data_IF_699375615612
#
_entry.id   IF_699375615612
#
_cell.length_a   1.000
_cell.length_b   1.000
_cell.length_c   1.000
_cell.angle_alpha   90.00
_cell.angle_beta   90.00
_cell.angle_gamma   90.00
#
_symmetry.space_group_name_H-M   'P 1'
#
loop_
_entity.id
_entity.type
_entity.pdbx_description
1 polymer ?
#
# COMPACT_ATOMS: atom_id res chain seq x y z
N UNK A 1 -8.42 11.50 5.40
CA UNK A 1 -7.54 12.28 4.80
C UNK A 1 -6.94 11.89 3.64
N UNK A 2 -6.47 12.14 2.66
CA UNK A 2 -6.30 11.12 1.23
C UNK A 2 -5.04 11.92 1.30
N UNK A 3 -3.82 10.94 0.56
CA UNK A 3 -2.53 10.89 0.12
C UNK A 3 -2.48 11.00 -1.44
N UNK A 4 -2.01 12.06 -2.34
CA UNK A 4 -1.74 11.67 -3.50
C UNK A 4 -0.76 11.06 -3.82
N UNK A 5 -0.86 9.93 -5.20
CA UNK A 5 0.19 9.27 -5.32
C UNK A 5 0.38 9.02 -6.54
N UNK A 6 1.65 9.76 -6.77
CA UNK A 6 1.86 9.78 -8.32
C UNK A 6 2.94 8.87 -8.81
N UNK A 7 2.41 7.58 -9.85
CA UNK A 7 3.38 6.66 -9.65
C UNK A 7 4.22 7.02 -11.36
N UNK A 8 4.88 5.84 -11.93
CA UNK A 8 5.84 6.55 -12.57
C UNK A 8 5.39 5.13 -13.68
N UNK A 9 5.72 3.89 -13.03
CA UNK A 9 6.16 3.00 -13.79
C UNK A 9 4.68 2.03 -14.27
N UNK A 10 5.02 0.89 -14.88
CA UNK A 10 3.59 0.02 -14.79
C UNK A 10 3.37 -0.73 -13.64
N UNK A 11 4.33 -1.13 -13.08
CA UNK A 11 4.56 -1.94 -12.23
C UNK A 11 5.59 -1.01 -11.02
N UNK A 12 5.04 -0.93 -9.81
CA UNK A 12 6.22 -0.42 -9.23
C UNK A 12 5.59 -0.77 -7.34
N UNK A 13 6.75 -0.17 -6.61
CA UNK A 13 6.13 -0.46 -4.86
C UNK A 13 6.86 0.55 -4.18
N UNK A 14 5.89 1.92 -3.85
CA UNK A 14 6.43 3.12 -3.47
C UNK A 14 6.20 3.12 -2.47
N UNK A 15 6.99 3.06 -1.40
CA UNK A 15 7.16 3.56 0.23
C UNK A 15 7.02 5.22 0.29
N UNK A 16 5.46 4.81 0.68
CA UNK A 16 4.82 6.16 1.48
C UNK A 16 4.88 6.05 3.28
N UNK A 17 5.35 5.33 3.86
CA UNK A 17 5.53 5.85 4.93
C UNK A 17 6.21 6.50 5.78
N UNK A 18 6.93 7.70 5.33
CA UNK A 18 6.76 9.14 5.95
C UNK A 18 5.65 9.58 5.68
N UNK A 19 5.43 9.84 4.77
CA UNK A 19 3.88 10.80 4.76
C UNK A 19 3.14 10.41 5.62
N UNK A 20 2.37 9.07 5.37
CA UNK A 20 2.22 8.62 6.99
C UNK A 20 1.92 8.97 8.12
N UNK A 21 3.86 8.80 7.96
CA UNK A 21 4.05 8.66 9.50
C UNK A 21 3.78 10.52 10.44
N UNK A 22 3.49 11.04 9.29
CA UNK A 22 3.71 12.34 9.27
C UNK A 22 2.73 12.87 9.35
N UNK A 23 1.40 12.25 9.29
CA UNK A 23 0.12 12.76 9.31
C UNK A 23 -0.44 12.07 10.76
N UNK A 24 0.55 10.49 11.04
CA UNK A 24 0.30 10.23 12.41
C UNK A 24 0.19 10.97 13.64
N UNK A 25 1.47 12.13 13.08
CA UNK A 25 2.04 12.98 14.10
C UNK A 25 1.38 13.87 14.47
N UNK A 26 0.75 14.22 13.39
CA UNK A 26 0.02 15.75 13.11
C UNK A 26 -1.20 15.60 13.70
N UNK A 27 -1.70 13.88 13.84
CA UNK A 27 -2.93 14.13 14.12
C UNK A 27 -2.93 14.14 15.87
N UNK A 28 -1.94 13.82 16.60
CA UNK A 28 -1.87 13.79 18.03
C UNK A 28 -2.00 12.83 18.83
N UNK A 29 -2.51 11.70 18.39
CA UNK A 29 -3.11 10.42 18.83
C UNK A 29 -2.10 9.39 19.15
N UNK A 30 -1.89 9.54 20.94
CA UNK A 30 -1.17 8.91 21.63
C UNK A 30 -0.94 7.40 20.85
N UNK A 31 -2.86 6.75 21.34
CA UNK A 31 -2.89 5.60 21.11
C UNK A 31 -4.13 4.94 20.34
N UNK A 32 -4.15 4.47 19.05
CA UNK A 32 -5.13 4.10 18.16
C UNK A 32 -4.56 3.41 16.84
N UNK A 33 -5.19 3.56 15.57
CA UNK A 33 -5.42 2.82 15.21
C UNK A 33 -5.31 3.33 13.67
N UNK A 34 -3.97 3.32 12.81
CA UNK A 34 -4.10 4.08 11.63
C UNK A 34 -4.98 2.75 9.96
N UNK A 35 -5.47 3.50 9.47
CA UNK A 35 -6.20 2.55 8.61
C UNK A 35 -5.31 3.18 6.96
N UNK A 36 -5.00 2.30 6.34
CA UNK A 36 -5.05 3.05 4.61
C UNK A 36 -5.40 1.98 3.92
N UNK A 37 -6.20 2.71 3.02
CA UNK A 37 -7.34 1.99 2.08
C UNK A 37 -6.62 2.88 0.33
N UNK A 38 -6.59 2.01 -0.79
CA UNK A 38 -6.31 1.97 -1.96
C UNK A 38 -7.88 2.15 -3.15
N UNK A 39 -8.27 3.19 -3.26
CA UNK A 39 -9.70 3.05 -3.97
C UNK A 39 -9.50 2.79 -5.26
N UNK A 40 -8.85 1.73 -5.83
CA UNK A 40 -8.73 1.61 -7.07
C UNK A 40 -8.86 -0.19 -7.37
N UNK A 41 -9.00 -0.58 -8.33
CA UNK A 41 -8.67 -2.02 -8.75
C UNK A 41 -7.76 -2.40 -9.39
N UNK A 42 -6.66 -1.27 -9.54
CA UNK A 42 -5.25 -1.87 -10.25
C UNK A 42 -4.23 -1.16 -9.61
N UNK A 43 -4.68 -1.02 -8.12
CA UNK A 43 -3.48 -0.54 -7.37
C UNK A 43 -3.99 -1.76 -6.00
N UNK A 44 -2.53 -1.38 -4.95
CA UNK A 44 -2.72 -2.20 -3.68
C UNK A 44 -2.08 -1.43 -2.48
N UNK A 45 -1.92 -1.75 -1.30
CA UNK A 45 -1.07 -1.62 -0.34
C UNK A 45 -0.98 -2.81 0.20
N UNK A 46 0.65 -2.57 0.57
CA UNK A 46 1.56 -4.01 1.25
C UNK A 46 2.18 -3.53 2.34
N UNK A 47 2.46 -4.08 3.61
CA UNK A 47 3.85 -3.76 4.62
C UNK A 47 4.82 -4.77 4.24
N UNK A 48 5.77 -4.86 4.08
CA UNK A 48 6.98 -5.43 4.10
C UNK A 48 8.46 -4.82 4.06
N UNK A 49 9.69 -5.10 3.95
CA UNK A 49 10.86 -4.64 3.71
C UNK A 49 10.85 -3.28 3.31
N UNK A 50 11.34 -2.66 3.85
CA UNK A 50 11.66 -1.09 3.18
C UNK A 50 13.50 -0.70 3.00
N UNK A 51 13.42 -1.62 3.94
CA UNK A 51 15.40 -1.03 4.11
C UNK A 51 16.74 -1.76 2.99
N UNK A 52 15.73 -2.74 2.06
CA UNK A 52 16.78 -3.40 1.12
C UNK A 52 15.69 -3.88 -0.51
N UNK A 53 16.37 -2.66 -1.06
CA UNK A 53 15.74 -2.67 -2.69
C UNK A 53 15.82 -3.95 -3.19
N UNK A 54 16.11 -5.00 -3.28
CA UNK A 54 16.44 -6.36 -3.48
C UNK A 54 15.15 -6.91 -3.35
N UNK A 55 14.44 -6.63 -1.96
CA UNK A 55 13.50 -6.86 -1.80
C UNK A 55 12.73 -7.01 -2.67
N UNK A 56 11.91 -5.54 -2.86
CA UNK A 56 10.81 -4.95 -3.11
C UNK A 56 11.08 -5.65 -4.95
N UNK A 57 12.19 -5.62 -5.53
CA UNK A 57 12.22 -5.89 -7.08
C UNK A 57 11.96 -7.94 -6.73
N UNK A 58 12.71 -8.32 -5.66
CA UNK A 58 11.94 -9.56 -6.44
C UNK A 58 10.43 -9.68 -6.00
N UNK A 59 9.97 -9.53 -5.10
CA UNK A 59 8.65 -8.95 -5.15
C UNK A 59 7.57 -8.49 -6.34
N UNK A 60 8.39 -7.31 -7.05
CA UNK A 60 7.70 -7.36 -7.92
C UNK A 60 8.10 -8.77 -9.40
N UNK A 61 9.33 -9.01 -9.20
CA UNK A 61 9.53 -10.26 -10.36
C UNK A 61 8.40 -11.35 -9.93
N UNK A 62 8.69 -11.56 -8.74
CA UNK A 62 8.09 -13.35 -8.37
C UNK A 62 6.01 -12.88 -8.59
N UNK A 63 5.68 -11.34 -8.43
CA UNK A 63 4.07 -11.41 -8.84
C UNK A 63 3.91 -11.24 -10.39
N UNK A 64 4.98 -10.82 -11.13
CA UNK A 64 4.50 -10.95 -12.65
C UNK A 64 4.98 -12.48 -13.11
N UNK A 65 5.43 -12.78 -12.22
CA UNK A 65 5.61 -14.62 -13.22
C UNK A 65 4.51 -15.32 -12.83
N UNK A 66 3.65 -14.94 -11.28
CA UNK A 66 2.44 -15.81 -11.21
C UNK A 66 1.27 -15.33 -11.31
N UNK A 67 1.11 -14.06 -11.93
CA UNK A 67 0.47 -13.46 -12.83
C UNK A 67 1.15 -12.91 -13.83
N UNK A 68 0.40 -13.53 -15.08
CA UNK A 68 1.12 -13.34 -16.16
C UNK A 68 0.40 -12.17 -16.69
N UNK A 69 1.26 -11.13 -17.59
CA UNK A 69 0.42 -10.43 -18.38
C UNK A 69 -0.46 -10.72 -19.49
N UNK A 70 -0.09 -12.11 -20.36
CA UNK A 70 -0.94 -12.71 -21.52
C UNK A 70 -1.69 -13.97 -20.65
N UNK A 71 -2.79 -14.16 -20.67
CA UNK A 71 -3.40 -15.27 -20.58
C UNK A 71 -4.72 -15.10 -21.31
N UNK A 72 -5.92 -16.18 -21.26
CA UNK A 72 -7.01 -16.38 -21.73
C UNK A 72 -7.79 -15.55 -21.34
N UNK A 73 -7.52 -14.00 -20.54
CA UNK A 73 -8.25 -12.73 -19.91
C UNK A 73 -9.21 -12.51 -21.13
N UNK A 74 -10.64 -12.33 -20.05
CA UNK A 74 -12.04 -11.90 -21.02
C UNK A 74 -11.76 -10.27 -20.96
N UNK A 75 -11.26 -9.60 -20.47
CA UNK A 75 -11.54 -8.18 -19.70
C UNK A 75 -10.59 -7.42 -21.02
N UNK A 76 -11.14 -6.81 -21.61
CA UNK A 76 -11.08 -6.55 -23.01
C UNK A 76 -9.62 -4.88 -23.13
N UNK A 77 -9.43 -4.39 -22.28
CA UNK A 77 -8.69 -3.31 -22.03
C UNK A 77 -7.06 -4.01 -21.81
N UNK A 78 -7.34 -5.01 -21.72
CA UNK A 78 -5.53 -5.47 -21.68
C UNK A 78 -4.89 -5.80 -19.92
N UNK A 79 -5.40 -5.21 -18.99
CA UNK A 79 -5.10 -5.08 -17.77
C UNK A 79 -5.72 -6.11 -16.45
N UNK A 80 -6.35 -7.32 -17.03
CA UNK A 80 -6.50 -8.12 -15.78
C UNK A 80 -4.91 -8.52 -15.03
N UNK A 81 -4.49 -8.85 -15.28
CA UNK A 81 -3.38 -8.97 -14.41
C UNK A 81 -3.35 -7.97 -13.19
N UNK A 82 -3.45 -6.63 -13.52
CA UNK A 82 -3.34 -5.81 -12.80
C UNK A 82 -4.60 -5.90 -11.94
N UNK A 83 -5.37 -6.24 -12.06
CA UNK A 83 -7.06 -6.63 -11.24
C UNK A 83 -6.79 -8.00 -10.14
N UNK A 84 -6.18 -8.93 -10.95
CA UNK A 84 -5.47 -10.07 -10.35
C UNK A 84 -4.80 -9.79 -9.24
N UNK A 85 -3.50 -9.50 -9.52
CA UNK A 85 -2.49 -8.36 -8.67
C UNK A 85 -2.85 -7.82 -6.88
N UNK A 86 -3.64 -6.89 -7.60
CA UNK A 86 -4.23 -5.69 -6.54
C UNK A 86 -5.16 -6.83 -5.63
N UNK A 87 -6.09 -8.00 -6.26
CA UNK A 87 -6.58 -8.34 -5.24
C UNK A 87 -5.82 -9.81 -4.27
N UNK A 88 -4.82 -9.78 -5.06
CA UNK A 88 -3.70 -10.80 -4.46
C UNK A 88 -3.40 -10.32 -3.19
N UNK A 89 -2.63 -8.78 -3.54
CA UNK A 89 -2.28 -8.12 -2.20
C UNK A 89 -3.05 -7.26 -1.62
N UNK A 90 -3.95 -6.98 -1.84
CA UNK A 90 -5.09 -6.30 -0.75
C UNK A 90 -5.61 -4.84 -0.70
N UNK A 91 -6.75 -4.33 -0.76
CA UNK A 91 -6.79 -2.85 -0.34
C UNK A 91 -6.46 -2.21 -0.13
N UNK A 92 -6.26 -2.45 0.98
CA UNK A 92 -5.70 -2.12 2.92
C UNK A 92 -5.01 -2.78 3.81
N UNK A 93 -4.61 -1.96 5.07
CA UNK A 93 -3.91 -2.33 5.88
C UNK A 93 -4.32 -1.77 7.43
N UNK A 94 -4.19 -1.83 8.13
CA UNK A 94 -4.55 -1.66 9.82
C UNK A 94 -3.29 -1.31 10.37
N UNK A 95 -3.02 -0.29 11.05
CA UNK A 95 -1.97 -0.46 11.74
C UNK A 95 -1.91 0.46 13.48
N UNK A 96 -1.28 -0.31 13.95
CA UNK A 96 -1.70 0.19 15.56
C UNK A 96 -0.61 1.63 15.37
N UNK A 97 -1.27 2.60 16.36
CA UNK A 97 -0.53 3.53 17.01
C UNK A 97 -0.57 3.39 18.61
N UNK A 98 1.36 3.64 18.62
CA UNK A 98 1.43 4.00 20.23
C UNK A 98 2.46 4.97 20.31
N UNK A 99 2.24 5.62 21.57
CA UNK A 99 2.94 6.82 21.67
C UNK A 99 3.39 7.47 20.38
N UNK A 100 2.38 7.60 19.92
CA UNK A 100 1.91 8.87 18.53
C UNK A 100 2.62 8.34 17.50
N UNK A 101 3.30 7.52 17.29
CA UNK A 101 4.30 6.70 16.85
C UNK A 101 3.22 5.43 15.81
N UNK A 102 3.38 5.03 14.34
CA UNK A 102 3.04 3.63 13.82
C UNK A 102 3.93 2.40 14.37
N UNK A 103 3.38 1.36 15.18
CA UNK A 103 3.88 0.48 14.95
C UNK A 103 4.22 -0.71 13.93
N UNK A 104 5.54 -0.50 13.50
CA UNK A 104 6.09 -0.98 12.64
C UNK A 104 7.35 -2.06 12.77
N UNK A 105 7.68 -2.92 12.94
CA UNK A 105 9.29 -3.73 12.73
C UNK A 105 10.05 -3.08 11.93
N UNK A 106 11.44 -3.04 12.86
CA UNK A 106 12.77 -2.28 11.64
C UNK A 106 12.78 -2.51 10.75
N UNK A 107 12.60 -3.29 9.76
CA UNK A 107 12.44 -3.53 8.29
C UNK A 107 11.26 -3.07 7.88
N UNK A 108 10.19 -2.87 8.31
CA UNK A 108 9.38 -3.06 7.53
C UNK A 108 8.92 -1.42 7.26
N UNK A 109 7.91 -1.48 6.16
CA UNK A 109 7.55 0.14 5.66
C UNK A 109 6.14 -0.47 4.42
N UNK A 110 5.45 0.72 4.56
CA UNK A 110 4.16 0.81 4.05
C UNK A 110 4.56 0.81 2.46
N UNK A 111 4.21 0.01 1.39
CA UNK A 111 4.46 0.69 0.19
C UNK A 111 3.03 0.47 -0.46
N UNK A 112 2.44 1.62 -1.54
CA UNK A 112 1.76 1.56 -2.77
C UNK A 112 2.36 0.69 -3.36
N UNK A 113 1.49 -0.40 -3.85
CA UNK A 113 1.64 -1.22 -4.99
C UNK A 113 0.60 -0.72 -6.37
N UNK A 114 1.64 -0.52 -7.60
CA UNK A 114 0.79 -0.01 -8.66
C UNK A 114 0.94 -1.07 -9.25
N UNK A 115 0.07 -1.50 -10.24
CA UNK A 115 0.32 -2.65 -11.11
C UNK A 115 -0.45 -2.44 -12.80
N UNK A 116 -0.69 -0.95 -12.09
CA UNK A 116 -1.03 -0.42 -14.12
C UNK A 116 -1.31 1.09 -14.25
N UNK A 117 0.25 1.06 -13.90
CA UNK A 117 0.74 2.73 -14.06
C UNK A 117 1.29 2.81 -15.73
N UNK A 118 1.72 3.95 -15.98
CA UNK A 118 1.88 5.25 -14.51
C UNK A 118 0.37 6.01 -14.42
N UNK A 119 -0.01 6.33 -13.11
CA UNK A 119 -1.41 6.91 -13.27
C UNK A 119 -1.14 8.10 -11.78
N UNK A 120 -2.42 8.83 -12.24
CA UNK A 120 -2.39 9.46 -10.95
C UNK A 120 -3.11 8.99 -9.56
N UNK A 121 -2.85 8.59 -8.31
CA UNK A 121 -3.45 7.39 -7.47
C UNK A 121 -3.80 8.72 -6.04
N UNK A 122 -4.60 7.78 -5.51
CA UNK A 122 -5.24 8.12 -4.11
C UNK A 122 -4.92 7.05 -3.30
N UNK A 123 -4.49 7.17 -1.77
CA UNK A 123 -4.84 6.54 -0.58
C UNK A 123 -5.27 7.08 0.34
N UNK A 124 -6.63 6.80 0.98
CA UNK A 124 -7.31 7.13 1.76
C UNK A 124 -6.40 6.75 3.13
N UNK A 125 -6.22 7.82 4.14
CA UNK A 125 -5.18 7.63 5.26
C UNK A 125 -6.28 8.02 6.59
N UNK A 126 -7.14 6.96 7.31
CA UNK A 126 -7.95 7.24 8.94
C UNK A 126 -7.01 7.35 9.67
N UNK A 127 -7.38 7.84 11.11
CA UNK A 127 -6.65 8.06 11.90
C UNK A 127 -7.15 8.32 12.86
N UNK A 128 -7.78 6.98 14.18
CA UNK A 128 -8.92 6.73 15.33
C UNK A 128 -7.82 6.29 16.94
N UNK A 129 -8.64 7.11 17.38
CA UNK A 129 -8.34 7.10 19.10
C UNK A 129 -8.73 5.66 19.29
N UNK A 130 -7.84 5.07 20.26
CA UNK A 130 -8.20 4.09 20.83
C UNK A 130 -8.59 4.11 22.19
N UNK A 131 -10.08 3.82 22.63
CA UNK A 131 -10.45 3.83 24.08
C UNK A 131 -10.74 2.73 24.41
N UNK A 132 -10.13 2.27 26.18
CA UNK A 132 -9.90 1.26 26.76
C UNK A 132 -11.51 1.06 27.26
N UNK A 133 -12.01 0.01 27.43
CA UNK A 133 -13.29 0.13 28.25
C UNK A 133 -12.78 -0.63 29.49
N UNK A 134 -13.12 -0.15 30.52
CA UNK A 134 -12.57 -0.50 31.91
C UNK A 134 -13.76 -1.06 32.64
#
# INVERSE_FOLDING_TARGET
>A
MILAVKTRERTELIDVTSEISQLVQKSGIDQGLCMVYVPHTTAAVTINESADPSVKSDMLMVLNQIVPWEANYRHLEGNSQAHVKSTLVGPSQLIAIEKGRLVLGTWQGIFFCEFDGPRNRKLHVRIMEEHFVQ
#
